data_IF_238527783177
#
_entry.id   IF_238527783177
#
_cell.length_a   1.000
_cell.length_b   1.000
_cell.length_c   1.000
_cell.angle_alpha   90.00
_cell.angle_beta   90.00
_cell.angle_gamma   90.00
#
_symmetry.space_group_name_H-M   'P 1'
#
loop_
_entity.id
_entity.type
_entity.pdbx_description
1 polymer ?
#
# COMPACT_ATOMS: atom_id res chain seq x y z
N UNK A 1 -21.63 -19.10 14.02
CA UNK A 1 -20.92 -17.75 13.74
C UNK A 1 -19.80 -17.11 14.76
N UNK A 2 -18.67 -16.96 14.36
CA UNK A 2 -17.72 -16.30 15.11
C UNK A 2 -18.45 -14.74 16.57
N UNK A 3 -18.40 -15.14 17.56
CA UNK A 3 -18.84 -13.88 18.47
C UNK A 3 -18.56 -12.56 18.16
N UNK A 4 -19.09 -11.55 17.65
CA UNK A 4 -18.82 -10.38 17.52
C UNK A 4 -18.34 -9.64 18.73
N UNK A 5 -17.03 -9.00 18.85
CA UNK A 5 -16.21 -8.74 19.72
C UNK A 5 -17.24 -7.17 20.47
N UNK A 6 -17.10 -7.18 21.55
CA UNK A 6 -18.21 -5.85 22.60
C UNK A 6 -17.48 -4.37 21.68
N UNK A 7 -16.28 -4.19 20.85
CA UNK A 7 -15.57 -3.03 20.76
C UNK A 7 -15.86 -3.00 19.34
N UNK A 8 -16.50 -4.02 18.68
CA UNK A 8 -17.07 -3.46 16.94
C UNK A 8 -18.23 -2.81 17.10
N UNK A 9 -18.42 -1.66 16.24
CA UNK A 9 -19.93 -1.46 16.12
C UNK A 9 -20.58 -2.36 14.79
N UNK A 10 -19.91 -2.57 14.22
CA UNK A 10 -20.37 -3.23 12.94
C UNK A 10 -18.95 -4.79 13.12
N UNK A 11 -19.85 -5.98 12.68
CA UNK A 11 -19.39 -7.14 12.68
C UNK A 11 -18.99 -7.52 11.17
N UNK A 12 -18.13 -8.19 10.46
CA UNK A 12 -18.27 -8.65 9.00
C UNK A 12 -19.10 -8.55 7.82
N UNK A 13 -20.12 -9.22 8.49
CA UNK A 13 -21.16 -9.50 7.58
C UNK A 13 -22.50 -8.18 8.09
N UNK A 14 -22.22 -7.59 8.57
CA UNK A 14 -22.87 -6.30 9.30
C UNK A 14 -23.00 -4.96 8.10
N UNK A 15 -23.90 -4.36 7.75
CA UNK A 15 -23.94 -3.61 6.94
C UNK A 15 -24.15 -1.76 7.82
N UNK A 16 -23.69 -1.11 7.37
CA UNK A 16 -23.57 0.14 8.61
C UNK A 16 -24.48 0.74 8.00
N UNK A 17 -25.70 0.77 6.96
CA UNK A 17 -26.48 1.33 6.18
C UNK A 17 -25.83 2.02 4.67
N UNK A 18 -26.69 2.44 3.80
CA UNK A 18 -26.60 2.53 2.31
C UNK A 18 -24.93 4.18 2.49
N UNK A 19 -25.52 5.08 3.12
CA UNK A 19 -25.23 5.84 2.92
C UNK A 19 -23.94 5.84 4.01
N UNK A 20 -23.60 5.47 5.29
CA UNK A 20 -22.30 4.85 5.63
C UNK A 20 -21.49 4.14 4.71
N UNK A 21 -21.60 3.00 3.93
CA UNK A 21 -21.32 2.26 3.46
C UNK A 21 -20.15 3.03 2.36
N UNK A 22 -20.91 4.23 1.65
CA UNK A 22 -20.24 4.61 0.26
C UNK A 22 -19.68 6.05 0.94
N UNK A 23 -19.84 5.96 2.38
CA UNK A 23 -18.56 7.51 2.83
C UNK A 23 -17.88 6.51 3.17
N UNK A 24 -17.72 5.37 3.75
CA UNK A 24 -16.73 4.73 4.30
C UNK A 24 -15.41 4.41 2.93
N UNK A 25 -16.20 3.66 1.93
CA UNK A 25 -15.58 3.85 0.84
C UNK A 25 -14.82 4.45 0.42
N UNK A 26 -15.41 5.75 0.37
CA UNK A 26 -14.68 6.87 -0.31
C UNK A 26 -13.65 7.15 0.92
N UNK A 27 -14.05 6.95 2.01
CA UNK A 27 -12.99 7.14 3.27
C UNK A 27 -11.36 5.81 2.25
N UNK A 28 -11.99 4.43 2.23
CA UNK A 28 -11.03 3.47 2.10
C UNK A 28 -10.30 4.01 0.95
N UNK A 29 -10.87 4.70 -0.28
CA UNK A 29 -10.47 5.05 -1.85
C UNK A 29 -8.88 6.03 -1.44
N UNK A 30 -9.74 7.15 -0.45
CA UNK A 30 -9.07 8.40 -0.23
C UNK A 30 -7.34 8.09 0.51
N UNK A 31 -7.80 7.03 1.21
CA UNK A 31 -6.41 6.08 2.02
C UNK A 31 -5.80 5.37 1.20
N UNK A 32 -6.31 4.90 0.35
CA UNK A 32 -5.25 3.59 -0.51
C UNK A 32 -4.63 4.46 -1.41
N UNK A 33 -5.11 5.82 -2.16
CA UNK A 33 -4.49 6.73 -2.90
C UNK A 33 -3.29 6.94 -2.41
N UNK A 34 -2.82 7.20 -1.50
CA UNK A 34 -1.49 7.37 -1.06
C UNK A 34 -0.17 6.43 -1.18
N UNK A 35 -0.61 5.33 -1.55
CA UNK A 35 -0.10 3.80 -2.01
C UNK A 35 0.59 4.18 -3.86
N UNK A 36 -0.65 5.28 -4.50
CA UNK A 36 0.16 5.61 -5.47
C UNK A 36 1.45 5.89 -6.22
N UNK A 37 1.67 6.58 -5.17
CA UNK A 37 2.97 6.49 -4.94
C UNK A 37 4.22 6.18 -5.61
N UNK A 38 4.12 5.07 -5.23
CA UNK A 38 5.12 3.69 -5.33
C UNK A 38 5.09 3.57 -6.80
N UNK A 39 3.89 3.42 -7.70
CA UNK A 39 4.33 3.12 -9.29
C UNK A 39 4.84 4.54 -9.36
N UNK A 40 4.89 5.73 -9.45
CA UNK A 40 5.40 7.11 -9.80
C UNK A 40 6.68 7.10 -9.42
N UNK A 41 7.10 6.31 -8.30
CA UNK A 41 8.93 6.05 -7.87
C UNK A 41 9.55 5.06 -8.97
N UNK A 42 8.40 4.34 -9.41
CA UNK A 42 9.19 3.17 -9.92
C UNK A 42 9.88 3.75 -11.37
N UNK A 43 8.75 4.32 -12.28
CA UNK A 43 8.62 5.02 -13.61
C UNK A 43 9.56 6.10 -13.87
N UNK A 44 9.50 6.64 -12.49
CA UNK A 44 10.60 8.26 -12.06
C UNK A 44 11.90 7.17 -12.29
N UNK A 45 12.38 6.20 -11.36
CA UNK A 45 13.43 5.30 -11.15
C UNK A 45 14.06 4.83 -12.45
N UNK A 46 12.95 4.34 -13.63
CA UNK A 46 13.43 3.44 -14.79
C UNK A 46 13.70 4.43 -16.03
N UNK A 47 13.37 6.36 -15.74
CA UNK A 47 13.52 6.77 -16.71
C UNK A 47 12.91 7.49 -17.60
N UNK A 48 11.27 6.72 -16.86
CA UNK A 48 10.07 7.19 -18.05
C UNK A 48 9.48 8.17 -17.85
N UNK A 49 8.57 8.16 -18.49
CA UNK A 49 7.68 10.21 -18.41
C UNK A 49 6.29 9.86 -17.33
N UNK A 50 5.69 11.02 -17.83
CA UNK A 50 4.33 11.27 -17.02
C UNK A 50 3.23 10.32 -17.39
N UNK A 51 3.31 9.91 -18.46
CA UNK A 51 2.38 9.40 -19.07
C UNK A 51 2.62 7.78 -19.18
N UNK A 52 3.41 6.99 -18.75
CA UNK A 52 3.99 6.38 -18.46
C UNK A 52 3.48 5.92 -16.87
N UNK A 53 3.86 7.07 -16.49
CA UNK A 53 3.61 7.06 -14.73
C UNK A 53 2.09 7.03 -14.47
N UNK A 54 1.23 7.97 -15.37
CA UNK A 54 -0.26 7.77 -15.38
C UNK A 54 -0.84 6.21 -15.45
N UNK A 55 -0.46 5.66 -16.36
CA UNK A 55 -0.90 4.47 -17.30
C UNK A 55 -0.26 3.71 -16.28
N UNK A 56 0.19 3.26 -15.21
CA UNK A 56 1.14 2.68 -14.35
C UNK A 56 -0.18 2.95 -13.21
N UNK A 57 -0.59 3.97 -12.84
CA UNK A 57 -1.36 4.22 -11.70
C UNK A 57 -2.72 4.32 -12.48
N UNK A 58 -3.30 4.00 -13.39
CA UNK A 58 -4.39 3.31 -13.06
C UNK A 58 -4.47 2.26 -14.50
N UNK A 59 -3.47 0.82 -14.62
CA UNK A 59 -3.31 0.05 -14.10
C UNK A 59 -3.57 -0.21 -12.47
N UNK A 60 -2.70 -0.40 -12.06
CA UNK A 60 -2.73 0.08 -10.41
C UNK A 60 -4.03 -0.47 -9.90
N UNK A 61 -4.69 0.56 -9.89
CA UNK A 61 -6.04 1.14 -9.40
C UNK A 61 -7.08 -0.05 -9.66
N UNK A 62 -6.96 -0.35 -11.29
CA UNK A 62 -7.74 -1.40 -11.66
C UNK A 62 -7.15 -2.91 -10.70
N UNK A 63 -6.01 -3.40 -10.77
CA UNK A 63 -5.49 -4.21 -10.01
C UNK A 63 -5.93 -4.55 -9.12
N UNK A 64 -5.44 -3.35 -8.19
CA UNK A 64 -5.91 -3.77 -6.45
C UNK A 64 -7.57 -3.32 -6.28
N UNK A 65 -8.54 -2.66 -7.16
CA UNK A 65 -9.53 -2.86 -7.12
C UNK A 65 -9.86 -4.12 -7.09
N UNK A 66 -9.76 -4.81 -8.27
CA UNK A 66 -9.93 -6.46 -8.66
C UNK A 66 -9.87 -7.23 -7.52
N UNK A 67 -8.80 -7.22 -7.23
CA UNK A 67 -7.65 -7.95 -6.19
C UNK A 67 -8.28 -7.81 -4.55
N UNK A 68 -8.68 -6.28 -4.16
CA UNK A 68 -9.74 -6.50 -2.92
C UNK A 68 -11.02 -6.75 -2.79
N UNK A 69 -11.72 -6.63 -4.01
CA UNK A 69 -12.85 -7.48 -4.16
C UNK A 69 -13.11 -8.89 -4.42
N UNK A 70 -11.44 -9.26 -4.92
CA UNK A 70 -11.72 -10.88 -4.63
C UNK A 70 -11.11 -11.46 -3.47
N UNK A 71 -10.63 -10.64 -2.84
CA UNK A 71 -10.33 -10.80 -1.37
C UNK A 71 -11.01 -10.97 -0.33
N UNK A 72 -11.95 -9.96 -0.75
CA UNK A 72 -13.02 -9.82 0.38
C UNK A 72 -14.18 -10.95 -0.10
N UNK A 73 -14.51 -11.22 -0.97
CA UNK A 73 -15.19 -12.15 -2.05
C UNK A 73 -14.57 -13.66 -1.14
N UNK A 74 -15.80 -14.22 -0.42
CA UNK A 74 -15.85 -15.49 0.81
C UNK A 74 -16.29 -16.74 -0.27
N UNK A 75 -16.21 -16.72 -1.54
CA UNK A 75 -16.64 -17.70 -2.16
C UNK A 75 -15.84 -18.52 -2.65
N UNK A 76 -15.52 -19.80 -2.61
CA UNK A 76 -14.45 -20.61 -2.97
C UNK A 76 -13.27 -20.70 -2.38
N UNK A 77 -11.53 -20.97 -2.97
CA UNK A 77 -10.77 -21.51 -2.19
C UNK A 77 -9.55 -20.17 -2.29
N UNK A 78 -10.45 -18.92 -2.43
CA UNK A 78 -9.64 -17.87 -2.72
C UNK A 78 -10.42 -16.84 -1.86
N UNK A 79 -9.84 -15.51 -1.33
CA UNK A 79 -10.57 -14.92 -0.65
C UNK A 79 -10.24 -15.48 0.93
N UNK A 80 -10.13 -13.93 1.58
CA UNK A 80 -10.81 -14.23 3.39
C UNK A 80 -12.01 -13.86 3.46
N UNK A 81 -12.89 -13.30 2.86
CA UNK A 81 -14.47 -12.92 3.26
C UNK A 81 -13.95 -11.74 3.97
N UNK A 82 -12.80 -11.07 4.02
CA UNK A 82 -12.46 -9.90 5.17
C UNK A 82 -12.27 -8.53 4.05
N UNK A 83 -12.67 -7.32 4.06
CA UNK A 83 -12.04 -6.31 3.72
C UNK A 83 -10.58 -6.08 3.72
N UNK A 84 -9.72 -7.08 3.05
CA UNK A 84 -8.23 -6.44 3.11
C UNK A 84 -7.80 -5.83 1.77
N UNK A 85 -7.42 -4.27 2.26
CA UNK A 85 -7.29 -3.94 0.77
C UNK A 85 -5.79 -4.18 0.25
N UNK A 86 -5.89 -4.38 -1.38
CA UNK A 86 -4.49 -4.61 -1.46
C UNK A 86 -3.88 -3.32 -1.97
N UNK A 87 -2.66 -3.31 -1.87
CA UNK A 87 -1.95 -1.60 -2.04
C UNK A 87 -0.14 -2.38 -2.81
N UNK A 88 -0.23 -1.60 -3.39
CA UNK A 88 1.21 -1.21 -3.84
C UNK A 88 1.87 -1.02 -2.54
N UNK A 89 2.59 -1.85 -1.47
CA UNK A 89 3.20 -1.67 -0.52
C UNK A 89 4.85 -1.60 -0.75
N UNK A 90 5.62 -0.66 0.13
CA UNK A 90 6.98 -0.71 -0.12
C UNK A 90 7.91 -1.64 0.33
N UNK A 91 7.77 -3.32 0.94
CA UNK A 91 8.43 -4.11 0.69
C UNK A 91 8.52 -4.55 -0.25
N UNK A 92 8.05 -4.14 -1.23
CA UNK A 92 8.91 -4.95 -2.48
C UNK A 92 9.48 -3.69 -3.55
N UNK A 93 9.77 -2.60 -2.96
CA UNK A 93 10.55 -1.04 -3.56
C UNK A 93 11.69 -1.82 -3.79
N UNK A 94 12.28 -1.91 -3.11
CA UNK A 94 14.04 -1.99 -3.26
C UNK A 94 14.28 -3.18 -4.16
N UNK A 95 13.68 -3.77 -4.40
CA UNK A 95 13.18 -5.14 -5.47
C UNK A 95 12.93 -4.78 -6.89
N UNK A 96 11.68 -4.25 -6.59
CA UNK A 96 11.22 -3.37 -8.23
C UNK A 96 12.22 -2.46 -8.31
N UNK A 97 12.81 -1.29 -8.07
CA UNK A 97 13.92 -0.54 -8.42
C UNK A 97 14.78 -1.19 -8.94
N UNK A 98 15.49 -2.25 -8.09
CA UNK A 98 16.49 -2.97 -8.90
C UNK A 98 16.13 -3.89 -10.18
N UNK A 99 14.81 -3.97 -10.13
CA UNK A 99 14.66 -4.72 -11.41
C UNK A 99 14.16 -4.15 -12.61
N UNK A 100 13.43 -2.62 -12.12
CA UNK A 100 13.54 -1.89 -13.04
C UNK A 100 14.67 -1.01 -13.97
N UNK A 101 15.91 -0.95 -13.04
CA UNK A 101 17.03 -0.82 -13.46
C UNK A 101 17.90 -1.50 -14.74
N UNK A 102 17.77 -2.85 -14.30
CA UNK A 102 18.47 -3.84 -14.96
C UNK A 102 17.22 -4.37 -16.50
N UNK A 103 15.94 -4.78 -16.06
CA UNK A 103 15.12 -4.88 -17.22
C UNK A 103 13.92 -4.09 -17.44
N UNK A 104 13.96 -2.87 -16.56
CA UNK A 104 12.56 -1.99 -17.39
C UNK A 104 11.39 -2.50 -16.45
N UNK A 105 10.01 -2.35 -17.08
CA UNK A 105 8.64 -2.80 -16.08
C UNK A 105 8.37 -4.22 -16.85
N UNK A 106 9.21 -4.30 -18.05
CA UNK A 106 9.02 -6.62 -18.45
C UNK A 106 9.34 -6.92 -16.87
N UNK A 107 10.70 -6.64 -16.57
CA UNK A 107 11.28 -7.33 -15.62
C UNK A 107 10.28 -7.15 -14.18
N UNK A 108 9.64 -6.26 -14.06
CA UNK A 108 9.37 -5.96 -12.67
C UNK A 108 7.61 -6.80 -12.81
N UNK A 109 6.98 -6.52 -14.16
CA UNK A 109 6.20 -7.58 -14.20
C UNK A 109 6.22 -9.10 -14.10
N UNK A 110 6.94 -9.34 -14.87
CA UNK A 110 7.82 -10.78 -15.16
C UNK A 110 8.21 -11.47 -13.47
N UNK A 111 8.63 -10.90 -12.41
CA UNK A 111 9.06 -11.14 -11.16
C UNK A 111 8.41 -11.47 -9.86
N UNK A 112 6.96 -9.81 -10.53
CA UNK A 112 5.63 -9.99 -9.76
C UNK A 112 5.16 -11.21 -9.91
N UNK A 113 4.70 -11.74 -10.72
CA UNK A 113 3.91 -12.55 -11.50
C UNK A 113 4.28 -13.87 -10.76
N UNK A 114 6.09 -14.08 -11.01
CA UNK A 114 6.13 -15.48 -10.63
C UNK A 114 6.53 -15.19 -8.95
N UNK A 115 6.61 -14.44 -8.06
CA UNK A 115 6.35 -13.81 -6.97
C UNK A 115 5.02 -14.17 -6.63
N UNK A 116 3.67 -13.67 -7.00
CA UNK A 116 2.66 -13.97 -6.91
C UNK A 116 2.01 -15.06 -7.00
N UNK A 117 2.98 -16.09 -7.77
CA UNK A 117 2.59 -17.84 -7.80
C UNK A 117 3.14 -18.51 -7.01
N UNK A 118 4.37 -18.19 -6.30
CA UNK A 118 4.82 -18.58 -4.92
C UNK A 118 4.52 -18.30 -4.22
N UNK A 119 3.65 -17.24 -3.58
CA UNK A 119 3.10 -16.28 -2.74
C UNK A 119 1.52 -17.23 -2.56
N UNK A 120 1.07 -17.80 -3.82
CA UNK A 120 -0.38 -18.49 -3.75
C UNK A 120 -0.58 -19.52 -3.23
N UNK A 121 1.31 -20.45 -3.57
CA UNK A 121 1.43 -21.82 -3.77
C UNK A 121 1.59 -21.86 -1.78
N UNK A 122 2.50 -21.01 -1.44
CA UNK A 122 3.14 -21.00 -0.45
C UNK A 122 2.11 -20.58 1.06
N UNK A 123 1.43 -19.87 0.65
CA UNK A 123 -0.28 -19.50 1.20
C UNK A 123 -0.91 -20.57 1.80
N UNK A 124 -0.76 -22.20 1.15
CA UNK A 124 -1.34 -22.85 2.06
C UNK A 124 -0.49 -23.72 2.78
N UNK A 125 0.94 -23.40 3.25
CA UNK A 125 1.68 -23.85 3.99
C UNK A 125 1.77 -22.65 5.19
N UNK A 126 1.11 -21.67 5.19
CA UNK A 126 1.46 -20.73 6.14
C UNK A 126 0.82 -20.65 7.57
N UNK A 127 -0.22 -21.79 7.26
CA UNK A 127 -0.82 -22.53 9.11
C UNK A 127 0.21 -23.18 9.49
N UNK A 128 0.89 -24.21 9.26
CA UNK A 128 2.53 -24.52 9.69
C UNK A 128 3.63 -23.78 9.82
N UNK A 129 3.91 -22.59 9.15
CA UNK A 129 4.99 -21.54 9.43
C UNK A 129 4.44 -20.92 10.36
N UNK A 130 3.44 -20.48 11.12
CA UNK A 130 3.28 -19.67 12.13
C UNK A 130 3.94 -19.73 13.53
N UNK A 131 5.07 -20.68 13.68
CA UNK A 131 5.65 -21.51 14.71
C UNK A 131 6.82 -20.42 14.34
N UNK A 132 7.38 -20.50 13.07
CA UNK A 132 8.74 -19.99 12.76
C UNK A 132 8.89 -17.89 12.86
N UNK A 133 7.37 -17.92 12.42
CA UNK A 133 7.09 -16.54 12.45
C UNK A 133 6.68 -15.64 13.81
N UNK A 134 6.83 -15.41 14.90
CA UNK A 134 6.97 -15.28 16.31
C UNK A 134 6.61 -13.79 15.75
N UNK A 135 5.50 -13.10 17.26
CA UNK A 135 5.40 -11.49 17.20
C UNK A 135 6.71 -10.59 17.05
N UNK A 136 7.37 -11.09 17.16
CA UNK A 136 8.63 -10.29 17.35
C UNK A 136 9.42 -10.56 16.07
N UNK A 137 9.39 -11.36 15.55
CA UNK A 137 10.19 -11.73 13.76
C UNK A 137 9.26 -10.73 13.13
N UNK A 138 7.98 -10.68 13.05
CA UNK A 138 7.01 -10.24 12.27
C UNK A 138 7.11 -8.50 12.20
N UNK A 139 7.03 -8.24 13.90
CA UNK A 139 7.61 -6.85 14.22
C UNK A 139 8.67 -6.69 13.19
N UNK A 140 9.33 -6.69 13.42
CA UNK A 140 11.01 -6.43 13.11
C UNK A 140 10.92 -6.46 11.51
N UNK A 141 10.55 -7.41 10.85
CA UNK A 141 10.72 -7.02 9.49
C UNK A 141 9.55 -6.39 9.41
N UNK A 142 8.17 -5.51 9.75
CA UNK A 142 7.78 -4.75 9.54
C UNK A 142 8.35 -2.89 9.89
N UNK A 143 9.18 -3.11 11.04
CA UNK A 143 10.12 -2.02 11.31
C UNK A 143 11.00 -2.00 10.33
N UNK A 144 11.44 -2.41 9.70
CA UNK A 144 12.27 -2.74 8.66
C UNK A 144 11.66 -2.48 7.74
N UNK A 145 10.68 -2.46 6.93
CA UNK A 145 10.14 -1.73 6.10
C UNK A 145 9.83 -0.49 6.08
N UNK A 146 9.55 -0.23 7.33
CA UNK A 146 9.31 1.05 7.71
C UNK A 146 10.62 2.05 7.23
N UNK A 147 11.61 1.51 7.67
CA UNK A 147 12.77 2.16 8.19
C UNK A 147 13.37 2.07 6.42
N UNK A 148 13.00 0.99 5.26
CA UNK A 148 13.43 1.19 4.04
C UNK A 148 12.91 2.44 3.26
N UNK A 149 11.45 3.02 3.71
CA UNK A 149 10.82 3.91 3.35
C UNK A 149 11.49 5.42 3.44
N UNK A 150 12.25 5.49 4.94
CA UNK A 150 12.89 7.18 5.11
C UNK A 150 13.64 7.51 4.49
N UNK A 151 14.36 7.13 3.26
CA UNK A 151 14.94 7.51 2.90
C UNK A 151 14.73 8.26 1.70
N UNK A 152 13.75 7.68 0.68
CA UNK A 152 12.68 8.03 -0.08
C UNK A 152 11.99 9.21 0.62
N UNK A 153 11.16 9.20 1.80
CA UNK A 153 10.21 10.05 2.19
C UNK A 153 11.17 11.76 2.56
N UNK A 154 12.44 10.94 3.44
CA UNK A 154 12.95 12.50 3.18
C UNK A 154 13.63 13.31 2.18
N UNK A 155 13.74 12.42 0.55
CA UNK A 155 13.84 13.08 -0.76
C UNK A 155 12.66 13.86 -1.20
N UNK A 156 11.83 13.33 -0.74
CA UNK A 156 10.21 13.93 -1.49
C UNK A 156 10.48 14.70 -0.68
N UNK A 157 10.24 14.76 0.55
CA UNK A 157 9.92 16.25 2.36
C UNK A 157 10.83 17.49 1.65
N UNK A 158 12.30 17.23 0.91
CA UNK A 158 13.09 18.38 0.34
C UNK A 158 13.17 18.53 -0.74
N UNK A 159 11.59 18.30 -1.21
CA UNK A 159 11.67 18.07 -2.52
C UNK A 159 12.99 18.22 -3.76
N UNK A 160 13.73 16.94 -3.45
CA UNK A 160 14.83 16.61 -4.43
C UNK A 160 14.65 15.90 -5.55
N UNK A 161 14.44 16.15 -6.43
CA UNK A 161 14.27 15.29 -7.75
C UNK A 161 14.59 15.52 -8.38
N UNK A 162 14.88 14.72 -9.97
CA UNK A 162 16.08 15.07 -11.28
C UNK A 162 16.56 16.23 -11.42
N UNK A 163 15.63 17.03 -11.29
CA UNK A 163 16.21 18.51 -11.83
C UNK A 163 16.32 19.33 -10.83
N UNK A 164 15.70 18.99 -9.79
CA UNK A 164 16.05 19.88 -8.62
C UNK A 164 16.65 19.03 -7.67
N UNK A 165 18.50 19.48 -7.08
CA UNK A 165 18.98 18.62 -6.52
C UNK A 165 19.35 19.41 -5.03
N UNK A 166 18.80 20.51 -5.31
CA UNK A 166 19.10 21.23 -3.89
C UNK A 166 17.69 21.16 -2.98
N UNK A 167 17.51 21.38 -1.77
CA UNK A 167 16.32 21.30 -1.23
C UNK A 167 15.24 23.02 -1.79
N UNK A 168 14.08 22.49 -1.70
CA UNK A 168 13.42 23.24 -2.37
C UNK A 168 12.30 23.66 -1.26
N UNK A 169 12.73 24.83 -1.38
CA UNK A 169 11.66 25.50 0.78
C UNK A 169 9.91 25.48 -0.08
N UNK A 170 9.98 25.96 -0.74
CA UNK A 170 8.25 25.76 -1.28
C UNK A 170 8.05 24.20 -0.63
N UNK A 171 8.35 23.20 -1.50
CA UNK A 171 8.14 22.12 -1.16
C UNK A 171 8.19 21.29 0.37
N UNK A 172 9.30 22.06 0.80
CA UNK A 172 9.39 22.14 2.52
C UNK A 172 8.30 22.36 3.21
N UNK A 173 7.71 23.89 2.97
CA UNK A 173 6.88 24.16 3.92
C UNK A 173 5.78 23.58 3.01
N UNK A 174 5.38 23.48 1.88
CA UNK A 174 3.85 22.72 2.25
C UNK A 174 4.22 21.10 2.79
N UNK A 175 5.37 20.74 2.69
CA UNK A 175 5.33 18.81 3.54
C UNK A 175 5.20 19.19 5.39
N UNK A 176 5.77 20.43 5.48
CA UNK A 176 5.90 20.80 7.13
C UNK A 176 4.34 21.10 7.27
N UNK A 177 3.51 21.79 6.48
CA UNK A 177 2.03 22.33 6.45
C UNK A 177 1.02 21.18 6.62
N UNK A 178 1.14 20.02 5.99
CA UNK A 178 0.61 18.45 5.25
C UNK A 178 1.18 17.83 6.77
N UNK A 179 2.39 17.57 7.12
CA UNK A 179 2.45 16.63 8.39
C UNK A 179 1.92 17.57 9.67
N UNK A 180 2.04 18.52 10.10
CA UNK A 180 1.49 19.65 10.65
C UNK A 180 0.14 19.20 11.00
N UNK A 181 -0.74 19.14 9.95
CA UNK A 181 -1.90 19.14 9.96
C UNK A 181 -2.57 17.93 9.96
N UNK A 182 -1.86 16.95 9.61
CA UNK A 182 -2.18 15.22 9.81
C UNK A 182 -1.43 15.00 10.83
N UNK A 183 -0.63 15.16 12.00
CA UNK A 183 -0.74 15.30 13.15
C UNK A 183 -1.44 16.03 14.24
N UNK A 184 -1.89 17.11 13.82
CA UNK A 184 -3.23 17.65 14.33
C UNK A 184 -4.10 16.89 14.50
N UNK A 185 -4.70 17.11 13.32
CA UNK A 185 -5.78 15.86 12.99
C UNK A 185 -6.18 14.18 13.33
N UNK A 186 -4.94 13.75 13.23
CA UNK A 186 -4.59 12.51 14.25
C UNK A 186 -4.78 12.79 15.95
N UNK A 187 -4.14 13.49 16.42
CA UNK A 187 -3.92 14.20 17.76
C UNK A 187 -5.31 14.65 18.32
N UNK A 188 -5.75 15.39 17.98
CA UNK A 188 -7.22 16.56 18.40
C UNK A 188 -8.14 16.01 17.49
N UNK A 189 -8.06 15.12 16.21
CA UNK A 189 -9.43 14.61 16.10
C UNK A 189 -9.86 13.85 17.09
N UNK A 190 -11.35 13.75 16.91
CA UNK A 190 -13.07 12.85 17.56
C UNK A 190 -13.17 12.31 16.53
N UNK A 191 -12.62 10.89 16.30
CA UNK A 191 -13.38 9.91 15.41
C UNK A 191 -14.12 9.38 16.15
N UNK A 192 -15.59 9.51 15.70
CA UNK A 192 -16.75 9.11 16.16
C UNK A 192 -17.37 8.13 15.15
#
# INVERSE_FOLDING_TARGET
MPRKPSNLLYGVDESPGRIALVLMGFQHISLMAIAFIFPVIVIEAIGGNLEEAEGLIRMAMLATGVGTILQAVNRGPVGSGYLCPLLNGPAFLSASLMAGKMGGLSLIFGMTAVAGCFEAFFSRLLSRMRAVFPAEVTGTIVTMVGIEVVPLAIRKFLGIDRMHTVPDGTAILVAVITLGAMACFNVWGRGK
#
